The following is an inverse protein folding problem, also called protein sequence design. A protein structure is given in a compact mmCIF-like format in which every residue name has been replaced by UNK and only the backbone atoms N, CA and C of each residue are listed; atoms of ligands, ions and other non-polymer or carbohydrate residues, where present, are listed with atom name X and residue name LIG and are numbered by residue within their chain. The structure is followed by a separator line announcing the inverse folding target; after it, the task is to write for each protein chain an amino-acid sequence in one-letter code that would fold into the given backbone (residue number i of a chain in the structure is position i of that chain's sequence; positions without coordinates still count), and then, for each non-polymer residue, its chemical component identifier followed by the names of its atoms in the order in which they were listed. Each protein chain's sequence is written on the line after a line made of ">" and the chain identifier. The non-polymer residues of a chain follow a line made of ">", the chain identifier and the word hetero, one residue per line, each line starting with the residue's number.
data_IF_128423967148
#
_entry.id   IF_128423967148
#
_cell.length_a   1.000
_cell.length_b   1.000
_cell.length_c   1.000
_cell.angle_alpha   90.00
_cell.angle_beta   90.00
_cell.angle_gamma   90.00
#
_symmetry.space_group_name_H-M   'P 1'
#
loop_
_entity.id
_entity.type
_entity.pdbx_description
1 polymer ?
#
# COMPACT_ATOMS: atom_id res chain seq x y z
N UNK A 1 13.06 11.15 5.36
CA UNK A 1 13.61 9.23 3.98
C UNK A 1 12.73 9.13 2.99
N UNK A 2 13.44 8.46 2.09
CA UNK A 2 12.48 8.16 0.67
C UNK A 2 10.95 7.29 0.88
N UNK A 3 10.98 6.94 2.53
CA UNK A 3 9.46 6.19 2.49
C UNK A 3 8.57 7.51 3.25
N UNK A 4 8.95 8.55 3.82
CA UNK A 4 8.19 9.79 4.02
C UNK A 4 6.88 10.14 3.20
N UNK A 5 7.80 10.24 1.97
CA UNK A 5 6.71 10.42 0.42
C UNK A 5 5.63 9.56 0.80
N UNK A 6 5.99 8.19 0.35
CA UNK A 6 4.93 6.82 0.40
C UNK A 6 3.78 7.37 1.75
N UNK A 7 4.25 7.56 2.99
CA UNK A 7 3.55 7.47 4.06
C UNK A 7 2.43 9.44 3.97
N UNK A 8 3.39 10.09 3.27
CA UNK A 8 2.23 11.35 2.85
C UNK A 8 1.22 10.87 1.93
N UNK A 9 1.44 9.96 1.02
CA UNK A 9 0.65 9.83 0.12
C UNK A 9 -0.84 9.37 0.59
N UNK A 10 -0.29 8.37 1.43
CA UNK A 10 -1.22 7.27 2.21
C UNK A 10 -2.23 8.69 2.85
N UNK A 11 -1.76 8.98 3.43
CA UNK A 11 -2.45 10.38 4.47
C UNK A 11 -3.02 11.35 3.60
N UNK A 12 -2.68 11.67 2.48
CA UNK A 12 -3.40 12.71 1.78
C UNK A 12 -4.76 11.59 1.24
N UNK A 13 -4.45 10.52 0.53
CA UNK A 13 -5.51 10.06 0.77
C UNK A 13 -6.66 8.79 1.64
N UNK A 14 -6.57 9.51 2.65
CA UNK A 14 -7.31 9.00 3.45
C UNK A 14 -7.17 7.39 4.32
N UNK A 15 -6.45 7.34 3.89
CA UNK A 15 -6.40 5.48 3.91
C UNK A 15 -5.51 5.14 5.39
N UNK A 16 -6.61 4.16 6.22
CA UNK A 16 -5.87 3.62 7.09
C UNK A 16 -4.48 2.16 6.90
N UNK A 17 -3.00 3.18 7.58
CA UNK A 17 -2.30 2.06 7.68
C UNK A 17 -1.33 2.01 8.71
N UNK A 18 -0.49 0.65 8.90
CA UNK A 18 0.77 0.60 9.75
C UNK A 18 1.92 0.31 8.54
N UNK A 19 2.61 1.04 8.62
CA UNK A 19 4.11 0.27 8.54
C UNK A 19 5.33 0.39 9.34
N UNK A 20 5.89 -0.65 9.39
CA UNK A 20 6.69 -1.23 9.79
C UNK A 20 8.32 -1.52 8.97
N UNK A 21 9.47 -0.77 9.25
CA UNK A 21 10.64 -0.78 7.98
C UNK A 21 10.28 -0.46 6.81
N UNK A 22 10.21 -1.26 6.11
CA UNK A 22 9.63 -1.65 4.86
C UNK A 22 8.02 -2.44 4.13
N UNK A 23 7.98 -2.98 5.71
CA UNK A 23 6.67 -3.83 5.12
C UNK A 23 5.27 -2.44 5.74
N UNK A 24 4.24 -2.23 4.78
CA UNK A 24 3.78 -1.51 4.69
C UNK A 24 2.07 -2.35 4.47
N UNK A 25 1.14 -2.07 5.46
CA UNK A 25 -0.37 -2.93 5.39
C UNK A 25 -0.70 -1.87 5.23
N UNK A 26 -2.34 -2.17 4.87
CA UNK A 26 -3.24 -1.10 4.54
C UNK A 26 -4.12 -1.47 4.62
N UNK A 27 -6.02 -0.83 5.25
CA UNK A 27 -6.32 -1.57 5.75
C UNK A 27 -7.54 -0.95 4.99
N UNK A 28 -8.55 -1.31 4.52
CA UNK A 28 -9.99 -0.90 3.67
C UNK A 28 -10.97 -2.30 3.90
N UNK A 29 -12.04 -1.64 3.52
CA UNK A 29 -13.25 -1.84 4.33
C UNK A 29 -14.21 -3.01 3.58
N UNK A 30 -13.41 -3.16 2.20
CA UNK A 30 -13.52 -4.18 1.35
C UNK A 30 -12.35 -4.87 0.27
N UNK A 31 -12.27 -5.95 -0.42
CA UNK A 31 -11.52 -6.50 -1.23
C UNK A 31 -11.67 -5.72 -2.42
N UNK A 32 -12.58 -5.54 -2.99
CA UNK A 32 -13.02 -4.57 -4.30
C UNK A 32 -11.95 -3.54 -3.92
N UNK A 33 -11.99 -2.59 -2.86
CA UNK A 33 -11.32 -1.23 -2.31
C UNK A 33 -10.28 -1.34 -1.81
N UNK A 34 -9.39 -2.68 -1.96
CA UNK A 34 -8.04 -3.16 -1.66
C UNK A 34 -7.55 -3.60 -2.77
N UNK A 35 -8.14 -4.28 -3.75
CA UNK A 35 -7.80 -4.03 -5.22
C UNK A 35 -7.01 -3.04 -5.81
N UNK A 36 -8.07 -1.99 -5.83
CA UNK A 36 -8.35 -0.57 -6.47
C UNK A 36 -6.89 0.09 -5.33
N UNK A 37 -6.74 0.33 -4.40
CA UNK A 37 -5.87 0.69 -3.35
C UNK A 37 -4.30 -0.19 -4.19
N UNK A 38 -4.26 -1.26 -3.93
CA UNK A 38 -3.24 -2.01 -4.36
C UNK A 38 -2.71 -1.57 -5.85
N UNK A 39 -3.48 -1.41 -6.53
CA UNK A 39 -2.98 -1.05 -8.40
C UNK A 39 -2.41 0.25 -8.40
N UNK A 40 -3.43 1.32 -7.97
CA UNK A 40 -3.16 2.80 -7.26
C UNK A 40 -1.76 3.52 -6.50
N UNK A 41 -1.54 2.91 -6.12
CA UNK A 41 -0.55 2.97 -5.02
C UNK A 41 1.07 2.12 -5.56
N UNK A 42 0.81 1.21 -6.76
CA UNK A 42 1.61 0.19 -7.37
C UNK A 42 2.49 1.25 -8.37
N UNK A 43 1.38 1.77 -8.84
CA UNK A 43 1.05 2.56 -10.32
C UNK A 43 1.54 3.66 -9.50
N UNK A 44 1.26 4.24 -8.44
CA UNK A 44 2.26 5.63 -8.02
C UNK A 44 3.76 5.75 -7.75
N UNK A 45 4.06 4.58 -6.78
CA UNK A 45 5.43 4.13 -6.61
C UNK A 45 6.26 3.96 -7.28
N UNK A 46 5.64 3.11 -8.58
CA UNK A 46 6.62 3.09 -9.98
C UNK A 46 7.02 4.35 -10.70
N UNK A 47 5.76 5.14 -10.92
CA UNK A 47 6.29 7.05 -11.59
C UNK A 47 6.95 7.16 -10.50
N UNK A 48 6.77 7.95 -8.86
CA UNK A 48 6.89 8.99 -8.24
C UNK A 48 8.37 8.38 -7.53
N UNK A 49 8.61 6.97 -7.19
CA UNK A 49 9.69 6.68 -6.68
C UNK A 49 10.44 6.20 -6.94
N UNK A 50 10.52 5.36 -8.26
CA UNK A 50 10.85 4.34 -8.82
C UNK A 50 10.72 2.86 -8.52
N UNK A 51 10.36 2.76 -7.48
CA UNK A 51 10.58 1.64 -7.03
C UNK A 51 9.65 0.48 -7.54
N UNK A 52 10.51 -0.92 -7.28
CA UNK A 52 9.37 -1.79 -7.38
C UNK A 52 8.63 -2.54 -6.50
N UNK A 53 7.00 -3.10 -6.85
CA UNK A 53 6.59 -3.78 -5.90
C UNK A 53 6.56 -5.18 -5.95
N UNK A 54 7.46 -5.39 -4.48
CA UNK A 54 7.11 -7.25 -4.76
C UNK A 54 5.86 -7.95 -4.89
N UNK A 55 5.56 -8.15 -6.30
CA UNK A 55 4.43 -8.73 -5.92
C UNK A 55 3.91 -10.26 -5.62
N UNK A 56 5.25 -10.90 -5.82
CA UNK A 56 5.14 -12.05 -4.48
C UNK A 56 4.67 -12.06 -3.35
N UNK A 57 5.17 -11.11 -2.60
CA UNK A 57 5.48 -10.91 -1.20
C UNK A 57 3.97 -9.93 -0.77
N UNK A 58 3.72 -9.21 -1.85
CA UNK A 58 2.04 -8.35 -1.72
C UNK A 58 0.45 -8.65 -2.32
N UNK A 59 -0.51 -8.69 -1.21
CA UNK A 59 -1.80 -9.37 -1.81
C UNK A 59 -2.67 -8.63 -1.11
N UNK A 60 -3.58 -8.97 -1.70
CA UNK A 60 -5.22 -8.05 -0.86
C UNK A 60 -5.33 -9.43 -0.17
N UNK A 61 -5.91 -9.47 1.16
CA UNK A 61 -6.20 -10.89 1.81
C UNK A 61 -7.40 -10.29 2.72
N UNK A 62 -7.82 -11.16 3.23
CA UNK A 62 -8.78 -10.99 4.40
C UNK A 62 -8.17 -10.84 5.62
N UNK A 63 -8.20 -9.74 6.57
CA UNK A 63 -7.08 -9.96 8.11
C UNK A 63 -7.89 -10.83 8.98
N UNK A 64 -7.67 -11.91 9.19
CA UNK A 64 -8.04 -12.99 10.46
C UNK A 64 -8.17 -14.60 9.57
N UNK A 65 -7.87 -14.47 8.32
CA UNK A 65 -7.68 -15.86 7.82
C UNK A 65 -6.37 -16.43 7.28
N UNK A 66 -5.11 -16.35 8.37
CA UNK A 66 -4.14 -17.11 8.40
C UNK A 66 -3.97 -18.30 8.74
#
# INVERSE_FOLDING_TARGET
>A
MLLDDFDKELEKRGLKFVRYADDCNIYVKSERAGRRVMEGLTHWLSRKLKLKVNAKKSAVAAAGNA
#
